data_IF_435676680045
#
_entry.id   IF_435676680045
#
_cell.length_a   1.000
_cell.length_b   1.000
_cell.length_c   1.000
_cell.angle_alpha   90.00
_cell.angle_beta   90.00
_cell.angle_gamma   90.00
#
_symmetry.space_group_name_H-M   'P 1'
#
loop_
_entity.id
_entity.type
_entity.pdbx_description
1 polymer ?
#
# COMPACT_ATOMS: atom_id res chain seq x y z
N UNK A 1 -10.49 -1.73 -8.12
CA UNK A 1 -8.77 -1.21 -7.94
C UNK A 1 -8.98 0.39 -8.27
N UNK A 2 -9.93 0.80 -8.68
CA UNK A 2 -10.00 1.94 -8.83
C UNK A 2 -10.05 3.13 -7.60
N UNK A 3 -10.99 2.62 -6.48
CA UNK A 3 -11.29 3.39 -5.15
C UNK A 3 -9.73 3.02 -4.76
N UNK A 4 -8.90 2.30 -4.61
CA UNK A 4 -7.34 1.44 -4.03
C UNK A 4 -6.73 2.29 -4.80
N UNK A 5 -6.68 2.53 -6.36
CA UNK A 5 -5.34 3.25 -6.63
C UNK A 5 -5.85 5.08 -6.25
N UNK A 6 -7.52 5.33 -6.50
CA UNK A 6 -7.94 6.92 -5.81
C UNK A 6 -7.31 6.94 -4.36
N UNK A 7 -7.39 6.02 -3.22
CA UNK A 7 -6.40 6.06 -2.13
C UNK A 7 -5.25 6.12 -2.31
N UNK A 8 -4.23 5.66 -3.06
CA UNK A 8 -3.04 5.75 -3.28
C UNK A 8 -2.39 7.26 -3.72
N UNK A 9 -3.16 7.29 -4.79
CA UNK A 9 -2.98 8.78 -4.86
C UNK A 9 -3.06 10.30 -4.40
N UNK A 10 -4.42 9.69 -3.32
CA UNK A 10 -4.52 10.95 -2.43
C UNK A 10 -3.37 10.66 -1.38
N UNK A 11 -3.25 9.78 -1.11
CA UNK A 11 -1.68 9.57 -0.28
C UNK A 11 -0.20 9.91 -0.84
N UNK A 12 -0.52 10.05 -1.62
CA UNK A 12 0.72 10.82 -2.14
C UNK A 12 0.65 12.25 -2.79
N UNK A 13 -0.71 12.75 -2.71
CA UNK A 13 -0.45 14.14 -2.66
C UNK A 13 -0.77 14.51 -1.14
N UNK A 14 -1.04 14.28 0.36
CA UNK A 14 -0.85 14.43 0.79
C UNK A 14 0.31 14.68 1.94
N UNK A 15 0.98 13.39 1.10
CA UNK A 15 2.99 13.05 1.78
C UNK A 15 3.38 14.57 1.14
N UNK A 16 3.21 14.87 -0.41
CA UNK A 16 3.57 15.73 -0.92
C UNK A 16 3.38 16.98 -0.26
N UNK A 17 2.65 17.44 0.31
CA UNK A 17 1.83 18.43 1.31
C UNK A 17 3.03 18.75 2.63
N UNK A 18 3.20 17.38 3.40
CA UNK A 18 4.13 17.33 4.27
C UNK A 18 5.61 17.74 3.86
N UNK A 19 5.98 17.05 3.15
CA UNK A 19 7.44 17.32 2.58
C UNK A 19 7.29 18.64 1.49
N UNK A 20 6.91 19.30 1.09
CA UNK A 20 6.48 20.40 0.41
C UNK A 20 6.78 21.54 1.92
N UNK A 21 5.60 21.56 3.00
CA UNK A 21 6.04 22.50 4.15
C UNK A 21 7.68 22.09 4.45
N UNK A 22 8.23 20.83 4.62
CA UNK A 22 9.87 21.18 4.83
C UNK A 22 10.86 21.85 3.79
N UNK A 23 10.38 22.25 2.85
CA UNK A 23 10.98 22.89 1.41
C UNK A 23 10.60 24.31 1.95
N UNK A 24 9.33 24.95 2.06
CA UNK A 24 8.75 26.49 2.52
C UNK A 24 9.89 26.73 3.76
N UNK A 25 9.88 25.69 4.69
CA UNK A 25 10.89 26.18 5.90
C UNK A 25 12.04 25.83 5.49
N UNK A 26 12.77 25.73 4.43
CA UNK A 26 14.38 25.79 4.28
C UNK A 26 15.05 24.41 4.87
N UNK A 27 14.22 23.46 5.38
CA UNK A 27 14.87 22.31 6.37
C UNK A 27 15.04 21.01 5.11
N UNK A 28 14.25 21.47 4.01
CA UNK A 28 14.25 19.67 3.35
C UNK A 28 15.69 19.12 2.73
N UNK A 29 16.38 19.73 2.64
CA UNK A 29 17.90 19.52 2.17
C UNK A 29 18.98 18.77 3.71
N UNK A 30 18.33 18.98 4.70
CA UNK A 30 18.78 18.71 6.28
C UNK A 30 17.64 17.46 6.67
N UNK A 31 17.09 17.41 5.79
CA UNK A 31 15.91 16.48 6.52
C UNK A 31 15.77 14.91 5.77
N UNK A 32 16.07 14.01 6.97
CA UNK A 32 16.07 12.45 6.22
C UNK A 32 14.29 11.97 6.23
N UNK A 33 14.29 11.90 5.46
CA UNK A 33 13.00 11.11 5.22
C UNK A 33 13.02 9.29 4.34
N UNK A 34 12.42 8.62 4.92
CA UNK A 34 12.09 7.14 4.48
C UNK A 34 10.66 7.25 4.41
N UNK A 35 10.52 6.22 2.55
CA UNK A 35 8.91 6.03 2.52
C UNK A 35 8.98 4.32 2.24
N UNK A 36 8.25 4.17 2.89
CA UNK A 36 8.56 2.46 2.74
C UNK A 36 6.90 2.25 1.98
N UNK A 37 6.68 1.46 1.07
CA UNK A 37 5.31 1.21 0.01
C UNK A 37 4.28 0.29 1.12
N UNK A 38 4.17 0.53 2.18
CA UNK A 38 3.42 -0.54 3.39
C UNK A 38 4.38 -0.99 4.40
N UNK A 39 3.47 -1.90 5.14
CA UNK A 39 3.83 -2.37 6.45
C UNK A 39 3.91 -3.49 6.15
N UNK A 40 3.40 -4.47 5.52
CA UNK A 40 3.69 -5.97 4.62
C UNK A 40 3.38 -5.33 3.02
N UNK A 41 3.21 -6.98 2.82
CA UNK A 41 2.59 -7.40 1.06
C UNK A 41 1.15 -6.89 0.88
N UNK A 42 0.98 -6.84 -0.23
CA UNK A 42 -0.27 -6.36 -0.55
C UNK A 42 -2.06 -7.11 -0.16
N UNK A 43 -2.55 -6.64 0.66
CA UNK A 43 -3.69 -7.43 1.18
C UNK A 43 -4.57 -8.21 0.43
N UNK A 44 -4.71 -9.57 0.68
CA UNK A 44 -5.60 -10.00 0.08
C UNK A 44 -7.28 -10.71 0.20
N UNK A 45 -7.21 -9.95 2.06
CA UNK A 45 -8.21 -9.80 2.33
C UNK A 45 -9.69 -9.48 1.84
N UNK A 46 -10.09 -8.89 0.31
CA UNK A 46 -11.02 -9.24 -0.30
C UNK A 46 -11.36 -10.73 -0.99
N UNK A 47 -10.50 -11.47 -1.11
CA UNK A 47 -10.77 -13.23 -1.83
C UNK A 47 -10.81 -12.62 -3.00
N UNK A 48 -11.30 -14.03 -3.44
CA UNK A 48 -11.27 -13.99 -5.06
C UNK A 48 -11.80 -12.90 -5.96
N UNK A 49 -13.09 -12.68 -5.48
CA UNK A 49 -14.07 -11.54 -6.28
C UNK A 49 -13.79 -10.03 -5.92
N UNK A 50 -13.37 -9.52 -4.19
CA UNK A 50 -13.15 -8.70 -4.10
C UNK A 50 -14.56 -8.87 -3.00
N UNK A 51 -14.08 -7.94 -1.85
CA UNK A 51 -15.89 -7.50 -1.09
C UNK A 51 -15.87 -5.88 -0.42
N UNK A 52 -17.38 -6.25 -0.80
CA UNK A 52 -17.79 -4.29 -0.17
C UNK A 52 -17.50 -3.80 1.57
N UNK A 53 -17.29 -5.47 2.16
CA UNK A 53 -17.00 -5.36 3.59
C UNK A 53 -16.31 -6.13 3.92
N UNK A 54 -14.75 -5.63 3.77
CA UNK A 54 -13.92 -6.35 4.85
C UNK A 54 -14.37 -7.39 6.06
N UNK A 55 -15.13 -6.56 7.11
CA UNK A 55 -15.63 -7.14 7.56
C UNK A 55 -16.24 -8.63 7.59
N UNK A 56 -16.60 -9.44 6.47
CA UNK A 56 -17.36 -10.06 5.93
C UNK A 56 -16.56 -11.23 5.61
N UNK A 57 -15.07 -10.58 5.51
CA UNK A 57 -13.79 -11.99 5.50
C UNK A 57 -13.51 -12.23 6.87
N UNK A 58 -13.45 -11.35 7.94
CA UNK A 58 -12.67 -11.45 9.08
C UNK A 58 -14.02 -12.78 9.91
N UNK A 59 -14.96 -12.40 9.49
CA UNK A 59 -16.20 -13.44 10.04
C UNK A 59 -16.43 -14.95 9.08
N UNK A 60 -15.29 -14.97 7.86
CA UNK A 60 -15.69 -16.45 7.24
C UNK A 60 -17.01 -16.20 6.13
N UNK A 61 -17.46 -14.77 6.05
CA UNK A 61 -18.52 -14.36 5.25
C UNK A 61 -17.87 -14.64 3.79
N UNK A 62 -18.55 -14.97 2.70
CA UNK A 62 -18.33 -14.86 1.49
C UNK A 62 -19.72 -14.43 1.26
N UNK A 63 -19.85 -13.33 0.86
CA UNK A 63 -20.75 -12.75 -0.07
C UNK A 63 -20.68 -12.91 -1.50
N UNK A 64 -22.36 -13.55 -2.37
CA UNK A 64 -22.19 -13.40 -3.82
C UNK A 64 -21.46 -12.52 -4.60
N UNK A 65 -21.49 -12.55 -5.43
CA UNK A 65 -21.31 -10.92 -6.34
C UNK A 65 -22.74 -10.44 -6.22
N UNK A 66 -23.88 -11.34 -6.80
CA UNK A 66 -24.87 -10.51 -7.02
C UNK A 66 -25.79 -10.01 -5.42
N UNK A 67 -25.21 -10.22 -4.47
CA UNK A 67 -25.23 -9.24 -3.16
C UNK A 67 -24.41 -8.17 -2.63
N UNK A 68 -23.40 -8.68 -3.21
CA UNK A 68 -22.23 -7.32 -2.95
C UNK A 68 -22.26 -6.12 -4.18
N UNK A 69 -23.08 -6.65 -5.52
CA UNK A 69 -23.75 -5.43 -6.15
C UNK A 69 -24.80 -5.02 -6.08
N UNK A 70 -25.49 -5.33 -4.89
CA UNK A 70 -26.36 -4.33 -4.44
C UNK A 70 -25.80 -3.44 -3.85
N UNK A 71 -24.46 -3.36 -3.07
CA UNK A 71 -23.79 -1.44 -2.82
C UNK A 71 -22.67 -1.19 -3.71
N UNK A 72 -23.22 -1.26 -4.95
CA UNK A 72 -21.80 -1.18 -5.98
C UNK A 72 -22.07 0.51 -5.72
N UNK A 73 -22.85 2.00 -5.32
CA UNK A 73 -22.55 3.23 -5.47
C UNK A 73 -22.12 3.23 -4.16
N UNK A 74 -22.50 2.65 -3.06
CA UNK A 74 -21.44 2.57 -1.86
C UNK A 74 -19.78 2.38 -1.64
N UNK A 75 -19.22 1.48 -3.11
CA UNK A 75 -18.00 1.55 -3.01
C UNK A 75 -17.13 2.62 -2.91
N UNK A 76 -15.70 2.98 -2.02
CA UNK A 76 -15.11 4.29 -1.81
C UNK A 76 -15.74 5.06 -1.18
N UNK A 77 -17.13 5.34 -0.61
CA UNK A 77 -17.72 5.75 0.32
C UNK A 77 -17.65 5.85 1.82
N UNK A 78 -17.91 6.46 2.51
CA UNK A 78 -18.08 6.20 4.33
C UNK A 78 -19.13 5.32 4.67
N UNK A 79 -19.95 5.02 3.48
CA UNK A 79 -20.85 3.34 3.88
C UNK A 79 -20.39 2.26 3.03
N UNK A 80 -18.68 1.80 2.72
CA UNK A 80 -18.50 0.53 2.98
C UNK A 80 -16.94 0.77 3.28
N UNK A 81 -16.97 -0.91 3.58
CA UNK A 81 -15.38 -1.07 4.11
C UNK A 81 -14.52 -1.64 2.93
N UNK A 82 -14.65 -1.78 1.95
CA UNK A 82 -14.68 -2.58 0.70
C UNK A 82 -13.03 -3.30 0.58
N UNK A 83 -12.82 -3.93 -0.14
CA UNK A 83 -11.47 -4.41 -0.22
C UNK A 83 -11.33 -5.03 -1.97
N UNK A 84 -10.42 -4.86 -2.30
CA UNK A 84 -10.28 -5.56 -3.51
C UNK A 84 -9.69 -6.56 -3.74
N UNK A 85 -10.13 -7.32 -4.98
CA UNK A 85 -10.07 -8.96 -4.89
C UNK A 85 -8.55 -9.39 -4.84
N UNK A 86 -7.94 -10.44 -4.15
CA UNK A 86 -6.84 -10.66 -4.06
C UNK A 86 -6.16 -11.23 -5.40
N UNK A 87 -6.42 -10.98 -6.75
CA UNK A 87 -6.41 -10.96 -7.89
C UNK A 87 -5.06 -9.81 -7.92
N UNK A 88 -5.26 -8.62 -7.87
CA UNK A 88 -5.07 -7.07 -7.92
C UNK A 88 -3.80 -7.38 -6.90
N UNK A 89 -4.13 -7.94 -5.31
CA UNK A 89 -2.56 -8.51 -4.36
C UNK A 89 -2.07 -8.81 -5.55
N UNK A 90 -1.91 -10.01 -5.52
CA UNK A 90 -1.24 -10.92 -6.04
C UNK A 90 -0.37 -9.72 -7.52
N UNK A 91 -0.94 -9.38 -8.33
CA UNK A 91 -0.29 -8.64 -9.18
C UNK A 91 0.81 -7.71 -8.54
N UNK A 92 0.62 -6.87 -7.30
CA UNK A 92 0.80 -5.61 -7.17
C UNK A 92 2.32 -6.06 -6.25
N UNK A 93 2.10 -7.52 -6.05
CA UNK A 93 3.78 -8.16 -5.24
C UNK A 93 4.33 -8.79 -6.44
N UNK A 94 4.12 -8.89 -7.36
CA UNK A 94 5.08 -9.69 -8.26
C UNK A 94 6.46 -8.92 -8.98
N UNK A 95 7.53 -9.57 -8.91
CA UNK A 95 7.61 -10.89 -8.72
C UNK A 95 7.15 -11.89 -8.03
N UNK A 96 7.08 -11.67 -6.95
CA UNK A 96 7.00 -12.04 -5.83
C UNK A 96 5.79 -13.33 -5.49
N UNK A 97 6.03 -14.72 -5.26
CA UNK A 97 4.38 -15.35 -4.79
C UNK A 97 3.61 -14.83 -3.14
N UNK A 98 2.33 -14.78 -3.48
CA UNK A 98 1.97 -14.07 -2.27
C UNK A 98 1.92 -13.16 -1.96
N UNK A 99 1.30 -12.63 -0.79
CA UNK A 99 0.80 -11.33 -0.01
C UNK A 99 0.79 -10.97 1.15
N UNK A 100 0.29 -10.43 1.88
CA UNK A 100 0.03 -10.16 3.39
C UNK A 100 -0.23 -11.67 3.96
N UNK A 101 0.17 -11.50 5.41
CA UNK A 101 0.56 -12.80 5.68
C UNK A 101 0.84 -13.99 5.94
N UNK A 102 1.75 -14.21 5.03
CA UNK A 102 2.39 -15.13 4.32
C UNK A 102 4.25 -14.53 4.62
N UNK A 103 4.50 -14.86 6.09
CA UNK A 103 5.97 -14.39 6.57
C UNK A 103 7.17 -15.34 5.74
N UNK A 104 6.78 -16.34 5.17
CA UNK A 104 7.63 -17.35 4.51
C UNK A 104 8.16 -16.57 3.02
N UNK A 105 7.08 -15.76 2.52
CA UNK A 105 7.19 -15.73 1.23
C UNK A 105 7.44 -13.91 0.98
N UNK A 106 8.26 -13.61 -0.16
CA UNK A 106 8.85 -12.42 -0.60
C UNK A 106 7.08 -10.96 -0.75
N UNK A 107 6.29 -11.79 -1.20
CA UNK A 107 5.08 -10.92 -2.08
C UNK A 107 4.34 -10.48 -0.42
N UNK A 108 4.36 -11.44 0.66
CA UNK A 108 4.41 -10.73 2.29
C UNK A 108 5.02 -10.15 3.03
N UNK A 109 6.62 -9.73 2.80
CA UNK A 109 7.52 -9.51 3.36
C UNK A 109 8.27 -8.10 3.06
N UNK A 110 8.60 -8.12 1.92
CA UNK A 110 8.99 -7.28 0.96
C UNK A 110 8.19 -5.92 0.44
N UNK A 111 8.93 -5.09 0.71
CA UNK A 111 8.36 -3.59 0.41
C UNK A 111 9.20 -2.61 0.07
N UNK A 112 9.51 -2.06 -0.75
CA UNK A 112 10.31 -0.86 -1.36
C UNK A 112 10.01 -0.16 -0.81
N UNK A 113 11.08 0.79 0.02
CA UNK A 113 11.92 1.47 -0.05
C UNK A 113 13.09 2.46 -0.45
N UNK A 114 12.36 3.65 -0.41
CA UNK A 114 12.92 5.39 -0.33
C UNK A 114 13.67 5.76 0.34
N UNK A 115 14.48 6.21 0.19
CA UNK A 115 15.25 7.28 1.23
C UNK A 115 15.87 8.63 0.55
N UNK A 116 15.60 9.37 0.94
CA UNK A 116 15.93 10.79 0.45
C UNK A 116 16.45 11.57 1.84
N UNK A 117 17.84 12.02 1.38
CA UNK A 117 18.42 13.26 2.30
C UNK A 117 19.55 14.50 1.91
N UNK A 118 19.11 15.04 0.93
CA UNK A 118 20.01 15.78 0.50
C UNK A 118 21.23 16.34 0.56
N UNK A 119 20.98 16.66 1.36
CA UNK A 119 22.70 17.12 2.43
C UNK A 119 23.76 16.01 2.19
N UNK A 120 22.78 14.81 3.25
CA UNK A 120 23.70 13.62 3.51
C UNK A 120 24.21 12.45 2.47
N UNK A 121 23.15 12.61 1.22
CA UNK A 121 23.13 11.11 0.22
C UNK A 121 23.76 11.84 -0.66
N UNK A 122 25.01 11.45 -1.11
CA UNK A 122 25.60 12.21 -2.48
C UNK A 122 25.23 11.45 -3.53
N UNK A 123 24.92 10.18 -3.64
CA UNK A 123 24.84 8.94 -4.73
C UNK A 123 22.90 9.18 -5.01
N UNK A 124 22.63 10.27 -5.15
CA UNK A 124 20.93 11.05 -5.86
C UNK A 124 20.65 9.69 -6.74
N UNK A 125 19.66 9.04 -6.58
CA UNK A 125 19.19 8.37 -7.43
C UNK A 125 19.53 6.78 -7.64
N UNK A 126 20.88 6.41 -6.87
CA UNK A 126 21.24 5.38 -6.74
C UNK A 126 20.28 4.21 -5.90
N UNK A 127 20.18 2.58 -6.53
CA UNK A 127 20.16 1.79 -6.03
C UNK A 127 20.84 0.67 -5.23
N UNK A 128 19.85 0.38 -4.29
CA UNK A 128 20.74 -0.30 -2.94
C UNK A 128 19.97 -1.64 -3.60
N UNK A 129 20.88 -2.63 -2.94
CA UNK A 129 20.62 -3.99 -3.42
C UNK A 129 20.58 -4.85 -2.52
N UNK A 130 21.07 -4.41 -1.19
CA UNK A 130 21.19 -5.11 0.24
C UNK A 130 19.77 -5.27 0.70
N UNK A 131 20.21 -6.61 1.34
CA UNK A 131 19.26 -7.21 2.71
C UNK A 131 18.82 -6.34 3.77
N UNK A 132 17.71 -5.90 3.95
CA UNK A 132 17.66 -5.37 5.03
C UNK A 132 16.35 -5.49 5.94
N UNK A 133 16.20 -5.20 7.27
CA UNK A 133 14.86 -5.54 7.64
C UNK A 133 14.49 -4.20 8.42
N UNK A 134 13.69 -4.20 8.96
CA UNK A 134 13.07 -2.94 9.66
C UNK A 134 13.65 -2.40 10.92
N UNK A 135 14.15 -3.81 11.21
CA UNK A 135 14.82 -3.77 12.74
C UNK A 135 16.54 -2.85 13.10
N UNK A 136 16.83 -3.12 11.60
CA UNK A 136 18.40 -2.51 11.39
C UNK A 136 18.34 -0.91 11.84
#
# INVERSE_FOLDING_TARGET
VEVFAAYVAYNDHEIGRVIQHFKDLGRYDNTLIIYQNGDNGTSAEGGPEGTFSEVAFFNGVAPSIDTQMKFYDAWGTEFAYNHMSAGWSWAFDTPFDWFKQNASRLGGINQNMVVTWPKGIKDKGGLRNQFMHVID
#
